data_IF_035015432853
#
_entry.id   IF_035015432853
#
_cell.length_a   1.000
_cell.length_b   1.000
_cell.length_c   1.000
_cell.angle_alpha   90.00
_cell.angle_beta   90.00
_cell.angle_gamma   90.00
#
_symmetry.space_group_name_H-M   'P 1'
#
loop_
_entity.id
_entity.type
_entity.pdbx_description
1 polymer ?
#
# COMPACT_ATOMS: atom_id res chain seq x y z
N UNK A 1 -11.88 -18.37 2.02
CA UNK A 1 -11.22 -19.31 3.29
C UNK A 1 -10.88 -18.53 4.57
N UNK A 2 -11.69 -16.85 4.59
CA UNK A 2 -11.09 -16.19 5.98
C UNK A 2 -11.91 -16.70 7.17
N UNK A 3 -11.08 -16.46 8.48
CA UNK A 3 -11.32 -16.80 9.88
C UNK A 3 -10.76 -17.91 10.14
N UNK A 4 -10.08 -18.45 9.61
CA UNK A 4 -9.70 -20.02 9.66
C UNK A 4 -7.88 -20.28 10.46
N UNK A 5 -7.77 -20.78 11.06
CA UNK A 5 -6.54 -21.71 11.46
C UNK A 5 -5.35 -21.88 10.55
N UNK A 6 -5.28 -21.76 9.31
CA UNK A 6 -4.76 -22.26 8.06
C UNK A 6 -3.41 -21.81 7.99
N UNK A 7 -2.55 -23.18 8.15
CA UNK A 7 -1.02 -22.71 8.15
C UNK A 7 -0.42 -22.51 6.90
N UNK A 8 -1.13 -23.32 6.07
CA UNK A 8 -0.65 -23.95 4.50
C UNK A 8 -2.15 -23.52 3.72
N UNK A 9 -1.83 -23.09 2.43
CA UNK A 9 -3.44 -22.82 1.47
C UNK A 9 -2.26 -22.87 0.06
N UNK A 10 -3.32 -24.02 -0.51
CA UNK A 10 -2.62 -24.20 -1.96
C UNK A 10 -3.59 -24.11 -3.05
N UNK A 11 -3.51 -22.93 -3.84
CA UNK A 11 -4.30 -22.43 -4.67
C UNK A 11 -3.87 -22.88 -6.24
N UNK A 12 -2.52 -23.46 -6.30
CA UNK A 12 -1.61 -23.83 -7.27
C UNK A 12 -2.16 -23.81 -8.78
N UNK A 13 -3.45 -24.91 -8.38
CA UNK A 13 -4.44 -25.80 -9.02
C UNK A 13 -5.95 -24.79 -9.82
N UNK A 14 -5.81 -23.64 -9.23
CA UNK A 14 -6.95 -22.84 -9.34
C UNK A 14 -6.82 -22.07 -9.79
N UNK A 15 -6.36 -22.15 -11.34
CA UNK A 15 -5.89 -20.85 -12.62
C UNK A 15 -6.92 -19.60 -13.10
N UNK A 16 -8.37 -20.31 -12.46
CA UNK A 16 -9.81 -19.65 -12.78
C UNK A 16 -10.01 -18.38 -11.81
N UNK A 17 -9.07 -18.19 -10.67
CA UNK A 17 -9.52 -17.73 -9.44
C UNK A 17 -9.42 -16.19 -9.39
N UNK A 18 -10.58 -15.12 -9.51
CA UNK A 18 -10.67 -13.71 -9.67
C UNK A 18 -10.44 -13.21 -8.35
N UNK A 19 -10.57 -14.16 -6.87
CA UNK A 19 -10.67 -13.54 -5.85
C UNK A 19 -10.51 -14.46 -4.97
N UNK A 20 -9.21 -14.43 -4.34
CA UNK A 20 -8.80 -14.51 -2.82
C UNK A 20 -9.11 -14.10 -1.61
N UNK A 21 -9.17 -14.32 -1.08
CA UNK A 21 -9.98 -14.13 0.76
C UNK A 21 -9.32 -14.97 1.73
N UNK A 22 -7.92 -15.12 2.20
CA UNK A 22 -7.41 -15.78 3.10
C UNK A 22 -7.21 -15.16 4.34
N UNK A 23 -7.60 -14.15 4.49
CA UNK A 23 -7.98 -13.39 5.88
C UNK A 23 -7.83 -13.91 7.16
N UNK A 24 -7.32 -13.67 8.61
CA UNK A 24 -7.46 -13.91 9.40
C UNK A 24 -6.73 -15.66 9.71
N UNK A 25 -5.78 -15.99 8.93
CA UNK A 25 -5.31 -17.67 9.37
C UNK A 25 -3.80 -17.09 9.70
N UNK A 26 -3.46 -17.98 9.55
CA UNK A 26 -1.39 -18.66 10.23
C UNK A 26 -0.68 -18.66 9.56
N UNK A 27 -1.11 -17.83 7.88
CA UNK A 27 -0.36 -18.64 6.35
C UNK A 27 1.08 -17.65 6.81
N UNK A 28 2.17 -18.17 6.58
CA UNK A 28 3.13 -17.83 6.88
C UNK A 28 3.82 -17.71 5.56
N UNK A 29 3.50 -18.41 4.54
CA UNK A 29 3.58 -18.05 2.91
C UNK A 29 2.47 -18.28 2.10
N UNK A 30 2.34 -17.73 0.51
CA UNK A 30 1.43 -17.81 -0.25
C UNK A 30 1.53 -17.34 -1.87
N UNK A 31 1.34 -18.88 -2.73
CA UNK A 31 1.75 -18.92 -3.83
C UNK A 31 0.76 -18.35 -4.21
N UNK A 32 0.75 -17.19 -5.29
CA UNK A 32 -0.09 -17.09 -6.40
C UNK A 32 0.33 -16.99 -7.92
N UNK A 33 1.41 -17.38 -7.87
CA UNK A 33 2.12 -17.00 -8.75
C UNK A 33 1.25 -17.78 -10.67
N UNK A 34 0.18 -18.92 -10.20
CA UNK A 34 -0.34 -19.64 -10.55
C UNK A 34 -1.78 -19.09 -10.98
N UNK A 35 -2.42 -17.97 -10.13
CA UNK A 35 -3.56 -17.61 -10.24
C UNK A 35 -3.54 -16.14 -11.19
N UNK A 36 -2.91 -15.80 -12.17
CA UNK A 36 -2.92 -15.20 -13.10
C UNK A 36 -3.98 -14.14 -13.51
N UNK A 37 -5.13 -14.45 -13.41
CA UNK A 37 -6.46 -13.98 -13.36
C UNK A 37 -7.02 -13.57 -12.04
N UNK A 38 -6.13 -13.54 -10.76
CA UNK A 38 -6.30 -12.57 -9.79
C UNK A 38 -7.21 -10.93 -10.14
N UNK A 39 -8.36 -10.20 -9.60
CA UNK A 39 -7.98 -9.26 -9.26
C UNK A 39 -8.31 -8.62 -8.24
N UNK A 40 -8.65 -9.55 -7.08
CA UNK A 40 -8.76 -9.22 -5.90
C UNK A 40 -7.98 -10.12 -5.09
N UNK A 41 -7.14 -9.81 -4.27
CA UNK A 41 -6.54 -10.50 -3.25
C UNK A 41 -6.81 -9.96 -1.75
N UNK A 42 -7.05 -10.62 -0.72
CA UNK A 42 -6.96 -10.59 0.38
C UNK A 42 -6.36 -11.50 1.42
N UNK A 43 -5.42 -11.12 1.89
CA UNK A 43 -4.49 -11.89 2.81
C UNK A 43 -3.98 -10.92 4.45
N UNK A 44 -4.97 -10.34 4.84
CA UNK A 44 -5.04 -9.42 6.11
C UNK A 44 -4.60 -10.78 6.87
N UNK A 45 -3.61 -10.27 8.33
CA UNK A 45 -3.60 -10.86 9.92
C UNK A 45 -3.53 -12.34 9.61
N UNK A 46 -2.03 -12.32 8.66
CA UNK A 46 -1.64 -13.67 8.95
C UNK A 46 -0.23 -13.84 9.03
N UNK A 47 0.61 -14.24 8.40
CA UNK A 47 2.08 -14.17 9.01
C UNK A 47 3.03 -14.42 7.79
N UNK A 48 2.34 -13.71 6.84
CA UNK A 48 3.40 -13.53 5.74
C UNK A 48 4.51 -13.45 5.41
N UNK A 49 5.62 -13.86 5.41
CA UNK A 49 6.78 -12.90 5.40
C UNK A 49 7.59 -11.93 4.10
N UNK A 50 6.75 -13.24 2.51
CA UNK A 50 7.24 -12.45 1.38
C UNK A 50 6.04 -12.84 0.51
N UNK A 51 5.19 -11.79 0.18
CA UNK A 51 4.73 -12.31 -1.21
C UNK A 51 5.13 -10.92 -2.08
N UNK A 52 5.12 -12.46 -3.59
CA UNK A 52 5.22 -11.88 -4.94
C UNK A 52 3.90 -11.78 -5.59
N UNK A 53 3.21 -11.02 -6.28
CA UNK A 53 2.41 -10.87 -6.98
C UNK A 53 2.80 -10.51 -8.20
N UNK A 54 3.98 -10.12 -9.29
CA UNK A 54 4.05 -10.10 -10.12
C UNK A 54 3.69 -10.67 -11.32
N UNK A 55 3.00 -11.60 -10.85
CA UNK A 55 2.37 -12.89 -12.11
C UNK A 55 1.05 -12.43 -11.87
N UNK A 56 0.43 -11.53 -10.98
CA UNK A 56 -1.08 -11.10 -11.07
C UNK A 56 -1.30 -9.76 -11.49
N UNK A 57 -0.99 -9.25 -12.84
CA UNK A 57 -0.62 -8.04 -12.86
C UNK A 57 -2.05 -7.68 -13.53
N UNK A 58 -3.34 -7.90 -13.63
CA UNK A 58 -4.52 -7.48 -13.56
C UNK A 58 -4.87 -7.54 -12.11
N UNK A 59 -4.21 -7.26 -11.32
CA UNK A 59 -5.12 -6.93 -9.72
C UNK A 59 -5.48 -5.89 -9.54
N UNK A 60 -6.76 -5.38 -9.17
CA UNK A 60 -6.99 -4.28 -8.84
C UNK A 60 -7.36 -3.62 -7.35
N UNK A 61 -7.40 -4.85 -6.14
CA UNK A 61 -7.16 -4.43 -5.07
C UNK A 61 -6.28 -6.04 -4.44
N UNK A 62 -5.36 -5.17 -3.49
CA UNK A 62 -4.29 -5.72 -2.83
C UNK A 62 -4.38 -5.54 -1.36
N UNK A 63 -4.52 -6.15 -0.36
CA UNK A 63 -4.76 -5.94 0.88
C UNK A 63 -3.79 -7.49 1.86
N UNK A 64 -2.99 -6.84 2.16
CA UNK A 64 -2.11 -7.59 2.90
C UNK A 64 -1.34 -6.86 4.28
N UNK A 65 -2.79 -6.49 5.13
CA UNK A 65 -2.16 -5.51 6.51
C UNK A 65 -2.55 -6.51 7.31
N UNK A 66 -1.33 -6.16 8.06
CA UNK A 66 -0.91 -6.90 9.69
C UNK A 66 -0.53 -8.48 9.54
N UNK A 67 0.66 -8.58 8.55
CA UNK A 67 1.67 -9.75 8.32
C UNK A 67 3.04 -9.19 8.35
N UNK A 68 4.06 -9.86 8.17
CA UNK A 68 5.44 -9.93 8.63
C UNK A 68 6.29 -9.83 7.21
N UNK A 69 5.63 -8.63 6.26
CA UNK A 69 5.85 -8.49 5.13
C UNK A 69 7.62 -7.55 4.85
N UNK A 70 8.72 -7.99 4.63
CA UNK A 70 9.61 -6.90 4.63
C UNK A 70 9.82 -5.88 3.32
N UNK A 71 9.53 -6.79 2.05
CA UNK A 71 9.13 -6.08 1.40
C UNK A 71 8.18 -6.07 0.09
N UNK A 72 7.63 -5.14 -0.95
CA UNK A 72 6.45 -5.65 -1.63
C UNK A 72 7.08 -5.05 -3.02
N UNK A 73 6.96 -5.93 -4.00
CA UNK A 73 7.17 -4.84 -5.69
C UNK A 73 5.86 -4.86 -6.08
N UNK A 74 4.81 -4.29 -6.19
CA UNK A 74 3.72 -3.51 -6.94
C UNK A 74 3.64 -2.98 -8.34
N UNK A 75 5.25 -2.97 -8.78
CA UNK A 75 5.61 -2.16 -10.15
C UNK A 75 4.70 -2.94 -11.18
N UNK A 76 4.35 -4.04 -11.01
CA UNK A 76 3.78 -4.82 -12.48
C UNK A 76 2.36 -5.10 -12.38
N UNK A 77 1.74 -4.26 -11.30
CA UNK A 77 0.26 -4.18 -10.89
C UNK A 77 -0.58 -2.90 -11.46
N UNK A 78 -0.22 -2.44 -12.34
CA UNK A 78 -0.51 -1.13 -13.09
C UNK A 78 -2.05 -0.79 -13.09
N UNK A 79 -2.78 -1.81 -12.76
CA UNK A 79 -4.60 -1.76 -12.35
C UNK A 79 -4.70 -2.19 -10.93
N UNK A 80 -3.94 -1.40 -10.32
CA UNK A 80 -4.33 -1.14 -8.63
C UNK A 80 -4.88 0.13 -8.84
N UNK A 81 -6.37 -0.26 -8.48
CA UNK A 81 -7.03 1.27 -7.54
C UNK A 81 -6.98 1.11 -6.44
N UNK A 82 -6.64 0.13 -5.27
CA UNK A 82 -6.16 0.28 -3.69
C UNK A 82 -5.20 -0.73 -3.20
N UNK A 83 -3.99 -0.39 -2.84
CA UNK A 83 -3.02 -1.49 -1.80
C UNK A 83 -3.27 -0.66 -0.81
N UNK A 84 -3.34 -1.56 0.18
CA UNK A 84 -3.48 -1.66 1.79
C UNK A 84 -2.67 -3.23 1.97
N UNK A 85 -1.14 -2.62 2.90
CA UNK A 85 -0.12 -3.28 3.18
C UNK A 85 0.37 -2.56 4.41
N UNK A 86 -1.02 -1.66 5.53
CA UNK A 86 -0.54 -1.28 6.52
C UNK A 86 -0.01 -2.85 7.47
N UNK A 87 0.75 -2.19 8.53
CA UNK A 87 1.60 -2.79 9.85
C UNK A 87 2.16 -4.32 9.31
N UNK A 88 2.96 -4.14 8.74
CA UNK A 88 3.63 -4.86 8.07
C UNK A 88 5.75 -4.36 8.77
N UNK A 89 6.68 -5.48 8.08
CA UNK A 89 8.22 -5.01 8.42
C UNK A 89 8.72 -4.32 7.41
N UNK A 90 8.13 -3.72 6.18
CA UNK A 90 8.92 -3.34 5.07
C UNK A 90 9.59 -2.32 5.79
N UNK A 91 10.72 -2.04 4.64
CA UNK A 91 12.10 -0.73 4.77
C UNK A 91 11.72 -0.89 3.48
N UNK A 92 11.29 -1.44 2.06
CA UNK A 92 10.99 -1.38 0.95
C UNK A 92 9.54 -1.68 0.68
N UNK A 93 9.26 -0.21 -0.16
CA UNK A 93 7.82 -0.46 -1.36
C UNK A 93 8.42 0.18 -2.52
N UNK A 94 8.09 -0.72 -3.94
CA UNK A 94 8.05 -0.13 -4.99
C UNK A 94 6.97 -0.23 -5.84
N UNK A 95 6.29 0.50 -6.03
CA UNK A 95 4.68 1.18 -7.01
C UNK A 95 5.14 0.83 -7.93
N UNK A 96 6.29 1.84 -8.80
CA UNK A 96 6.30 1.68 -10.46
C UNK A 96 5.59 2.81 -11.16
N UNK A 97 3.87 2.74 -12.09
CA UNK A 97 3.21 4.02 -12.43
C UNK A 97 2.00 3.10 -12.42
N UNK A 98 1.38 3.55 -11.51
CA UNK A 98 -0.15 3.20 -10.72
C UNK A 98 -0.92 3.87 -11.15
N UNK A 99 -1.63 4.45 -12.44
CA UNK A 99 -2.25 5.87 -12.79
C UNK A 99 -3.40 5.99 -11.78
N UNK A 100 -4.52 4.57 -11.92
CA UNK A 100 -5.40 4.15 -11.51
C UNK A 100 -6.01 3.71 -10.06
N UNK A 101 -4.36 4.18 -8.83
CA UNK A 101 -4.55 3.95 -7.39
C UNK A 101 -5.23 5.24 -6.74
N UNK A 102 -6.10 4.90 -5.97
CA UNK A 102 -7.06 6.23 -5.45
C UNK A 102 -6.26 5.90 -3.99
N UNK A 103 -6.55 4.44 -3.64
CA UNK A 103 -6.00 4.36 -2.05
C UNK A 103 -4.67 3.88 -1.86
N UNK A 104 -3.63 4.07 -1.20
CA UNK A 104 -2.60 3.51 -0.65
C UNK A 104 -2.38 3.90 0.85
N UNK A 105 -2.63 2.65 1.38
CA UNK A 105 -2.18 2.33 3.04
C UNK A 105 -1.22 1.52 3.01
N UNK A 106 0.17 2.43 3.58
CA UNK A 106 1.00 1.93 3.69
C UNK A 106 2.05 2.00 5.14
N UNK A 107 0.93 2.48 6.09
CA UNK A 107 1.39 3.17 7.68
C UNK A 107 2.28 1.81 8.10
N UNK A 108 2.69 2.38 9.29
CA UNK A 108 2.83 1.13 10.62
C UNK A 108 4.22 -0.02 9.82
N UNK A 109 5.22 0.78 9.08
CA UNK A 109 6.47 -0.14 8.40
C UNK A 109 7.85 0.54 8.50
N UNK A 110 8.35 0.17 8.08
CA UNK A 110 10.00 0.66 8.31
C UNK A 110 10.60 1.62 7.33
N UNK A 111 9.63 2.14 6.30
CA UNK A 111 9.72 2.84 4.90
C UNK A 111 10.68 3.79 5.48
N UNK A 112 12.09 4.32 4.77
CA UNK A 112 12.46 5.50 4.53
C UNK A 112 12.64 6.16 3.11
N UNK A 113 11.97 5.32 2.65
CA UNK A 113 11.69 6.32 0.95
C UNK A 113 9.63 5.89 0.72
N UNK A 114 9.27 6.94 0.10
CA UNK A 114 8.37 6.58 -0.67
C UNK A 114 8.16 7.58 -1.97
N UNK A 115 8.00 6.66 -3.30
CA UNK A 115 7.76 7.48 -4.85
C UNK A 115 6.64 6.83 -4.78
N UNK A 116 5.64 7.60 -5.44
CA UNK A 116 4.43 7.91 -5.94
C UNK A 116 4.02 8.65 -6.81
N UNK A 117 5.22 9.51 -7.58
CA UNK A 117 4.83 9.93 -8.86
C UNK A 117 4.42 9.56 -9.94
N UNK A 118 4.58 8.57 -9.79
CA UNK A 118 3.24 7.81 -11.02
C UNK A 118 2.13 7.10 -10.89
N UNK A 119 1.51 7.77 -9.30
CA UNK A 119 0.68 7.47 -9.08
C UNK A 119 -0.66 8.54 -9.04
N UNK A 120 -1.01 9.23 -9.92
CA UNK A 120 -1.25 10.59 -10.28
C UNK A 120 -2.89 10.62 -9.79
N UNK A 121 -3.79 9.22 -10.04
CA UNK A 121 -4.80 9.35 -9.66
C UNK A 121 -4.93 9.48 -7.88
N UNK A 122 -4.36 9.55 -7.42
CA UNK A 122 -3.94 8.99 -5.64
C UNK A 122 -4.42 10.32 -4.98
N UNK A 123 -5.80 9.43 -4.60
CA UNK A 123 -6.99 10.70 -3.41
C UNK A 123 -6.38 10.66 -1.87
N UNK A 124 -5.91 9.04 -1.46
CA UNK A 124 -5.97 8.82 -0.13
C UNK A 124 -4.82 8.41 0.25
N UNK A 125 -3.63 8.83 0.78
CA UNK A 125 -2.48 8.30 1.39
C UNK A 125 -2.76 8.39 2.92
N UNK A 126 -2.16 6.88 3.44
CA UNK A 126 -1.24 6.69 4.50
C UNK A 126 -0.26 5.99 5.05
N UNK A 127 0.60 7.06 5.14
CA UNK A 127 2.13 6.67 5.25
C UNK A 127 2.78 6.76 6.88
N UNK A 128 1.89 7.05 8.02
CA UNK A 128 2.37 7.31 8.99
C UNK A 128 2.73 6.44 10.13
N UNK A 129 3.78 6.39 10.94
CA UNK A 129 4.72 5.45 11.41
C UNK A 129 5.81 4.82 11.19
N UNK A 130 6.44 5.61 9.82
CA UNK A 130 7.55 5.31 9.18
C UNK A 130 8.89 5.97 9.50
N UNK A 131 10.00 5.75 8.73
CA UNK A 131 11.15 6.78 8.86
C UNK A 131 11.28 7.40 7.69
N UNK A 132 10.49 8.16 6.89
CA UNK A 132 10.29 9.01 5.80
C UNK A 132 11.09 10.47 6.42
N UNK A 133 12.24 10.73 5.58
CA UNK A 133 13.04 12.26 5.84
C UNK A 133 12.01 13.16 5.30
N UNK A 134 11.40 12.61 3.88
CA UNK A 134 11.03 13.63 3.33
C UNK A 134 9.97 12.39 2.56
N UNK A 135 8.54 13.55 1.85
CA UNK A 135 7.93 12.96 0.93
C UNK A 135 6.83 14.34 0.35
N UNK A 136 7.56 13.46 -1.46
CA UNK A 136 7.11 14.56 -2.14
C UNK A 136 5.68 14.00 -2.71
N UNK A 137 4.70 14.98 -2.86
CA UNK A 137 3.08 14.54 -3.13
C UNK A 137 2.69 15.38 -4.23
N UNK A 138 3.76 16.05 -5.08
CA UNK A 138 3.54 17.33 -5.93
C UNK A 138 2.68 16.83 -7.28
N UNK A 139 3.01 15.48 -7.30
CA UNK A 139 2.41 15.04 -8.40
C UNK A 139 0.95 14.54 -8.36
N UNK A 140 0.73 13.85 -7.20
CA UNK A 140 -0.40 13.66 -6.58
C UNK A 140 -2.17 14.48 -6.32
N UNK A 141 -1.73 15.29 -7.05
CA UNK A 141 -2.55 16.24 -7.52
C UNK A 141 -4.65 16.09 -7.00
N UNK A 142 -5.12 14.81 -7.11
CA UNK A 142 -6.12 14.36 -7.08
C UNK A 142 -6.28 14.16 -4.97
N UNK A 143 -5.46 14.45 -4.41
CA UNK A 143 -5.05 14.08 -2.87
C UNK A 143 -5.83 14.90 -2.11
N UNK A 144 -7.08 14.59 -2.04
CA UNK A 144 -7.99 14.58 -0.26
C UNK A 144 -7.92 14.58 0.35
N UNK A 145 -7.10 13.76 1.04
CA UNK A 145 -6.65 13.02 2.27
C UNK A 145 -5.42 12.36 2.25
N UNK A 146 -4.10 12.89 3.61
CA UNK A 146 -3.32 12.43 3.99
C UNK A 146 -2.72 12.31 5.67
N UNK A 147 -2.16 11.41 5.80
CA UNK A 147 -2.07 11.04 7.25
C UNK A 147 -0.33 10.46 6.94
N UNK A 148 0.31 11.23 7.54
CA UNK A 148 2.03 10.90 7.38
C UNK A 148 2.82 11.87 8.89
N UNK A 149 1.78 11.67 9.94
CA UNK A 149 2.86 11.60 11.04
C UNK A 149 3.86 11.05 11.51
N UNK A 150 4.22 10.56 12.77
CA UNK A 150 5.38 9.28 13.34
C UNK A 150 6.32 9.14 12.25
N UNK A 151 6.98 10.68 11.48
CA UNK A 151 8.03 10.16 10.72
C UNK A 151 8.91 10.81 10.87
N UNK A 152 10.07 11.38 9.86
CA UNK A 152 11.25 12.12 10.14
C UNK A 152 10.99 13.30 9.25
N UNK A 153 10.18 13.37 8.22
CA UNK A 153 9.37 14.57 7.75
C UNK A 153 9.98 16.30 8.32
N UNK A 154 10.51 16.84 7.98
CA UNK A 154 10.64 18.09 8.31
C UNK A 154 10.25 19.04 7.61
N UNK A 155 9.96 18.79 6.33
CA UNK A 155 9.20 19.68 5.67
C UNK A 155 8.03 19.31 4.32
N UNK A 156 6.67 19.94 4.22
CA UNK A 156 5.96 19.35 3.19
C UNK A 156 5.68 20.42 2.44
N UNK A 157 6.01 20.40 0.96
CA UNK A 157 5.03 21.30 0.43
C UNK A 157 4.04 20.88 -0.35
N UNK A 158 3.01 21.55 -0.15
CA UNK A 158 1.21 21.26 -0.47
C UNK A 158 0.94 22.09 -1.83
N UNK A 159 1.77 22.53 -2.40
CA UNK A 159 1.33 24.12 -2.94
C UNK A 159 0.18 23.81 -4.11
N UNK A 160 0.60 21.87 -4.86
CA UNK A 160 -0.17 21.64 -5.96
C UNK A 160 -1.29 21.02 -5.76
N UNK A 161 -1.64 20.47 -4.03
CA UNK A 161 -2.29 19.65 -3.87
C UNK A 161 -3.60 19.91 -2.81
N UNK A 162 -4.39 20.85 -4.24
CA UNK A 162 -4.96 21.62 -4.00
C UNK A 162 -6.90 21.48 -3.56
N UNK A 163 -6.89 19.99 -3.68
CA UNK A 163 -7.75 19.24 -3.40
C UNK A 163 -7.74 18.48 -1.79
N UNK A 164 -6.46 18.99 -1.31
CA UNK A 164 -6.55 18.37 0.27
C UNK A 164 -7.48 18.80 1.08
N UNK A 165 -8.08 17.90 1.69
CA UNK A 165 -9.30 18.14 2.90
C UNK A 165 -8.88 18.00 4.47
N UNK A 166 -8.30 16.60 4.32
CA UNK A 166 -7.81 16.53 5.67
C UNK A 166 -5.81 16.15 5.62
N UNK A 167 -5.66 16.90 6.41
CA UNK A 167 -3.68 16.68 6.77
C UNK A 167 -3.71 16.64 8.08
N UNK A 168 -3.24 15.28 8.30
CA UNK A 168 -2.46 14.75 9.71
C UNK A 168 -0.72 14.56 9.37
N UNK A 169 -0.19 15.67 10.32
CA UNK A 169 1.52 15.28 10.14
C UNK A 169 2.19 15.59 11.67
N UNK A 170 3.33 15.40 11.75
CA UNK A 170 3.58 16.31 13.07
C UNK A 170 4.24 18.02 13.30
N UNK A 171 3.32 18.06 14.64
CA UNK A 171 3.39 19.76 14.66
C UNK A 171 4.73 20.13 14.51
N UNK A 172 6.38 19.61 14.30
CA UNK A 172 7.12 19.89 13.95
C UNK A 172 7.50 20.22 12.58
N UNK A 173 6.44 19.61 11.65
CA UNK A 173 6.50 19.78 10.41
C UNK A 173 6.43 21.62 9.41
N UNK A 174 7.13 21.69 8.71
CA UNK A 174 6.71 23.03 8.15
C UNK A 174 6.19 22.58 6.72
N UNK A 175 4.58 22.78 7.56
CA UNK A 175 4.04 22.86 5.57
C UNK A 175 4.18 24.21 5.46
N UNK A 176 3.68 24.09 3.89
CA UNK A 176 3.69 25.27 2.87
C UNK A 176 2.77 24.84 1.92
N UNK A 177 1.91 25.84 1.46
CA UNK A 177 0.98 25.57 0.53
C UNK A 177 -0.44 25.01 0.77
N UNK A 178 -0.48 24.98 1.92
CA UNK A 178 -2.11 24.42 2.77
C UNK A 178 -2.32 25.45 3.71
N UNK A 179 -3.73 25.76 3.36
CA UNK A 179 -4.96 26.17 4.59
C UNK A 179 -5.89 25.75 5.15
N UNK A 180 -5.74 25.34 5.90
CA UNK A 180 -6.20 24.59 6.81
C UNK A 180 -8.55 25.00 6.88
N UNK A 181 -9.23 24.87 6.14
CA UNK A 181 -10.67 24.89 6.38
C UNK A 181 -11.15 25.13 7.36
#
# INVERSE_FOLDING_TARGET
CYDNKLSDLNVTNNRNLTTLDCQNNKLNSLDVSKNTKLLNLFCDRNEIESLDVSSNTGLITLSCIFNKISELDASKNADLESLACSSNNMNTLVMGVNPKLTVLQCDKNKLSSLDIAGDTGLQRLKCDGNNLSTLDVSKNTALTYLECYDNSISSLDLSNNKMLEYLDCDYSVKVTGYTRR
#
